data_IF_413630861147
#
_entry.id   IF_413630861147
#
_cell.length_a   1.000
_cell.length_b   1.000
_cell.length_c   1.000
_cell.angle_alpha   90.00
_cell.angle_beta   90.00
_cell.angle_gamma   90.00
#
_symmetry.space_group_name_H-M   'P 1'
#
loop_
_entity.id
_entity.type
_entity.pdbx_description
1 polymer ?
#
# COMPACT_ATOMS: atom_id res chain seq x y z
N UNK A 1 -17.86 -11.13 30.97
CA UNK A 1 -19.60 -11.34 30.91
C UNK A 1 -19.84 -11.66 30.13
N UNK A 2 -20.98 -12.89 29.76
CA UNK A 2 -21.24 -13.66 28.50
C UNK A 2 -22.87 -12.68 28.68
N UNK A 3 -23.06 -11.74 27.45
CA UNK A 3 -24.20 -11.39 27.19
C UNK A 3 -24.49 -12.41 26.36
N UNK A 4 -26.21 -12.59 26.66
CA UNK A 4 -27.43 -13.39 25.38
C UNK A 4 -28.20 -12.20 24.84
N UNK A 5 -27.99 -12.12 24.00
CA UNK A 5 -28.75 -10.85 23.19
C UNK A 5 -29.93 -11.62 22.01
N UNK A 6 -31.16 -11.90 23.34
CA UNK A 6 -32.30 -12.36 22.60
C UNK A 6 -33.60 -11.40 22.28
N UNK A 7 -33.97 -11.82 20.45
CA UNK A 7 -34.93 -10.88 20.66
C UNK A 7 -35.94 -11.65 20.12
N UNK A 8 -37.06 -11.35 20.92
CA UNK A 8 -38.58 -11.89 20.38
C UNK A 8 -39.45 -11.38 18.92
N UNK A 9 -40.06 -11.68 18.29
CA UNK A 9 -40.37 -11.22 17.07
C UNK A 9 -41.39 -12.64 16.54
N UNK A 10 -42.57 -11.90 16.39
CA UNK A 10 -44.31 -12.81 16.35
C UNK A 10 -44.63 -13.65 14.41
N UNK A 11 -43.30 -13.01 14.17
CA UNK A 11 -43.64 -13.74 12.25
C UNK A 11 -42.05 -14.09 11.86
N UNK A 12 -41.67 -14.82 12.19
CA UNK A 12 -40.52 -15.97 12.12
C UNK A 12 -39.19 -15.36 11.54
N UNK A 13 -39.24 -13.78 11.12
CA UNK A 13 -37.84 -13.25 10.99
C UNK A 13 -38.19 -11.83 11.59
N UNK A 14 -36.58 -11.49 12.51
CA UNK A 14 -36.57 -10.93 13.21
C UNK A 14 -36.12 -9.74 12.43
N UNK A 15 -36.54 -8.04 12.56
CA UNK A 15 -36.01 -6.98 11.84
C UNK A 15 -34.64 -6.39 12.84
N UNK A 16 -33.84 -7.67 12.96
CA UNK A 16 -32.10 -7.08 13.53
C UNK A 16 -31.62 -7.64 12.52
N UNK A 17 -30.21 -7.05 12.83
CA UNK A 17 -28.89 -7.42 11.81
C UNK A 17 -27.69 -7.31 12.81
N UNK A 18 -26.75 -8.12 12.43
CA UNK A 18 -25.19 -7.76 13.87
C UNK A 18 -24.65 -7.59 12.36
N UNK A 19 -23.56 -6.61 12.43
CA UNK A 19 -22.58 -5.96 11.62
C UNK A 19 -21.27 -6.18 12.45
N UNK A 20 -20.33 -6.92 11.80
CA UNK A 20 -19.12 -7.81 12.25
C UNK A 20 -18.20 -6.73 11.75
N UNK A 21 -17.21 -5.93 12.88
CA UNK A 21 -16.55 -4.91 12.05
C UNK A 21 -16.82 -3.65 12.03
N UNK A 22 -16.64 -2.82 12.57
CA UNK A 22 -16.47 -1.18 12.65
C UNK A 22 -15.68 -0.19 11.81
N UNK A 23 -14.95 -0.82 11.03
CA UNK A 23 -14.74 -0.49 9.59
C UNK A 23 -15.65 0.90 9.17
N UNK A 24 -14.49 1.39 8.31
CA UNK A 24 -15.99 2.50 7.22
C UNK A 24 -16.79 1.68 6.58
N UNK A 25 -16.36 0.57 6.18
CA UNK A 25 -17.20 -0.57 5.45
C UNK A 25 -18.67 -0.65 6.52
N UNK A 26 -18.31 -1.38 7.93
CA UNK A 26 -19.12 -2.06 8.30
C UNK A 26 -20.06 -0.88 9.51
N UNK A 27 -19.58 0.61 9.32
CA UNK A 27 -19.89 1.73 9.50
C UNK A 27 -20.93 2.22 8.87
N UNK A 28 -20.87 2.39 7.31
CA UNK A 28 -21.88 2.59 6.06
C UNK A 28 -22.76 1.78 5.93
N UNK A 29 -22.67 0.12 6.06
CA UNK A 29 -23.63 -0.85 6.28
C UNK A 29 -24.44 -0.56 7.27
N UNK A 30 -24.05 -0.15 8.46
CA UNK A 30 -24.84 -0.30 9.92
C UNK A 30 -25.65 0.81 9.31
N UNK A 31 -25.35 2.09 8.76
CA UNK A 31 -26.13 3.43 8.59
C UNK A 31 -26.99 2.84 7.52
N UNK A 32 -26.73 1.98 6.27
CA UNK A 32 -27.94 2.14 5.73
C UNK A 32 -28.77 1.12 5.71
N UNK A 33 -28.53 0.17 6.90
CA UNK A 33 -29.50 -0.82 6.87
C UNK A 33 -30.51 -0.26 8.49
N UNK A 34 -29.80 0.69 9.18
CA UNK A 34 -30.28 1.07 9.96
C UNK A 34 -31.79 2.32 9.65
N UNK A 35 -31.28 2.82 8.24
CA UNK A 35 -32.33 3.95 7.91
C UNK A 35 -33.06 3.07 6.70
N UNK A 36 -32.96 2.07 6.48
CA UNK A 36 -34.27 1.03 6.13
C UNK A 36 -35.14 0.15 7.15
N UNK A 37 -34.65 0.73 8.18
CA UNK A 37 -35.32 0.23 9.40
C UNK A 37 -35.34 -0.56 10.21
N UNK A 38 -34.11 -1.13 10.12
CA UNK A 38 -33.47 -2.49 10.61
C UNK A 38 -32.65 -2.23 11.94
N UNK A 39 -33.13 -2.64 13.25
CA UNK A 39 -32.27 -2.63 14.23
C UNK A 39 -31.03 -3.35 14.11
N UNK A 40 -29.58 -2.55 14.56
CA UNK A 40 -28.51 -3.25 13.93
C UNK A 40 -27.91 -2.99 15.34
N UNK A 41 -27.06 -4.08 15.18
CA UNK A 41 -25.84 -4.40 16.71
C UNK A 41 -24.90 -4.28 15.67
N UNK A 42 -23.92 -3.12 15.96
CA UNK A 42 -22.27 -2.99 15.60
C UNK A 42 -21.48 -3.68 16.48
N UNK A 43 -20.76 -5.23 15.99
CA UNK A 43 -19.91 -5.59 17.04
C UNK A 43 -18.82 -4.93 16.43
N UNK A 44 -17.47 -4.39 17.39
CA UNK A 44 -15.90 -4.19 17.15
C UNK A 44 -14.98 -4.84 18.28
N UNK A 45 -14.33 -5.50 17.88
CA UNK A 45 -13.58 -6.12 18.72
C UNK A 45 -12.59 -5.10 19.77
N UNK A 46 -12.02 -3.85 19.06
CA UNK A 46 -11.14 -2.63 19.10
C UNK A 46 -12.32 -2.39 20.54
N UNK A 47 -11.51 -1.18 21.13
CA UNK A 47 -12.41 0.08 22.00
C UNK A 47 -12.96 1.39 21.70
N UNK A 48 -12.67 1.02 20.11
CA UNK A 48 -13.18 2.40 19.40
C UNK A 48 -13.71 1.92 17.76
N UNK A 49 -15.23 2.29 17.32
CA UNK A 49 -15.24 2.33 16.25
C UNK A 49 -14.28 3.29 15.11
N UNK A 50 -14.22 2.78 13.85
CA UNK A 50 -13.55 3.43 12.51
C UNK A 50 -12.43 2.99 11.51
N UNK A 51 -11.96 1.75 11.88
CA UNK A 51 -10.79 0.50 11.80
C UNK A 51 -9.69 1.55 11.23
N UNK A 52 -8.75 0.78 10.77
CA UNK A 52 -7.90 1.65 9.88
C UNK A 52 -7.86 2.85 9.50
N UNK A 53 -9.03 3.03 8.96
CA UNK A 53 -9.03 4.60 8.46
C UNK A 53 -8.88 5.41 9.17
N UNK A 54 -9.14 5.03 10.50
CA UNK A 54 -9.43 6.10 11.56
C UNK A 54 -7.84 6.32 12.10
N UNK A 55 -7.02 5.76 11.44
CA UNK A 55 -5.69 5.91 12.04
C UNK A 55 -4.97 6.45 10.98
N UNK A 56 -4.97 6.98 9.76
CA UNK A 56 -4.19 7.71 8.39
C UNK A 56 -4.84 9.20 8.58
N UNK A 57 -3.29 10.01 8.66
CA UNK A 57 -4.10 11.37 8.21
C UNK A 57 -4.39 11.49 6.88
N UNK A 58 -4.18 11.16 5.96
CA UNK A 58 -4.77 11.48 4.43
C UNK A 58 -5.27 9.89 3.97
N UNK A 59 -6.37 10.20 2.82
CA UNK A 59 -6.51 9.19 2.15
C UNK A 59 -6.26 9.63 0.73
N UNK A 60 -5.98 8.17 0.05
CA UNK A 60 -5.59 8.11 -1.47
C UNK A 60 -6.93 8.17 -2.18
N UNK A 61 -7.40 8.92 -2.98
CA UNK A 61 -6.55 9.17 -4.43
C UNK A 61 -6.33 10.84 -4.00
N UNK A 62 -6.91 11.84 -3.09
CA UNK A 62 -7.20 12.79 -3.02
C UNK A 62 -6.96 13.55 -2.45
N UNK A 63 -5.78 12.99 -1.27
CA UNK A 63 -5.06 13.08 -0.28
C UNK A 63 -6.11 13.95 0.81
N UNK A 64 -7.31 13.37 0.78
CA UNK A 64 -8.33 14.17 2.23
C UNK A 64 -8.26 13.70 3.59
N UNK A 65 -8.37 14.72 4.57
CA UNK A 65 -8.32 14.21 6.04
C UNK A 65 -9.30 13.03 6.14
N UNK A 66 -8.69 11.83 6.17
CA UNK A 66 -9.04 10.62 6.79
C UNK A 66 -10.60 10.58 8.12
N UNK A 67 -9.76 11.31 8.43
CA UNK A 67 -11.02 11.68 9.80
C UNK A 67 -12.11 12.84 9.70
N UNK A 68 -11.87 13.85 8.68
CA UNK A 68 -12.74 14.37 8.19
C UNK A 68 -13.70 13.76 7.48
N UNK A 69 -13.23 12.55 6.78
CA UNK A 69 -14.45 12.15 6.04
C UNK A 69 -15.19 11.15 6.66
N UNK A 70 -14.26 10.30 7.69
CA UNK A 70 -14.99 9.41 8.82
C UNK A 70 -15.56 9.87 10.03
N UNK A 71 -15.40 11.11 10.35
CA UNK A 71 -16.34 11.17 11.23
C UNK A 71 -17.07 11.98 11.74
N UNK A 72 -18.24 12.32 10.20
CA UNK A 72 -19.50 12.42 10.23
C UNK A 72 -20.69 11.42 10.03
N UNK A 73 -19.74 10.22 9.53
CA UNK A 73 -20.63 8.84 9.50
C UNK A 73 -20.25 8.46 10.94
N UNK A 74 -19.33 8.44 12.45
CA UNK A 74 -19.15 8.03 13.60
C UNK A 74 -20.10 8.77 14.05
N UNK A 75 -20.12 10.12 13.98
CA UNK A 75 -21.55 10.80 15.26
C UNK A 75 -22.85 10.48 14.68
N UNK A 76 -22.57 10.17 12.81
CA UNK A 76 -24.24 9.41 13.01
C UNK A 76 -24.29 7.97 13.79
N UNK A 77 -23.38 7.34 13.04
CA UNK A 77 -23.63 5.82 13.76
C UNK A 77 -24.06 5.87 15.23
N UNK A 78 -23.31 6.98 16.20
CA UNK A 78 -23.49 6.84 17.43
C UNK A 78 -24.35 7.81 18.25
N UNK A 79 -25.09 8.28 17.27
CA UNK A 79 -26.67 9.17 17.53
C UNK A 79 -27.32 8.53 17.16
N UNK A 80 -28.24 7.49 16.03
CA UNK A 80 -28.72 6.59 15.29
C UNK A 80 -29.25 5.35 16.52
N UNK A 81 -30.84 5.36 16.89
CA UNK A 81 -31.50 5.05 17.67
C UNK A 81 -31.84 3.68 17.44
N UNK A 82 -31.70 3.19 16.46
CA UNK A 82 -31.28 1.55 15.77
C UNK A 82 -29.82 1.16 15.33
N UNK A 83 -28.89 1.91 16.36
CA UNK A 83 -27.64 1.44 16.06
C UNK A 83 -27.30 1.05 17.59
N UNK A 84 -27.21 -0.11 17.94
CA UNK A 84 -26.05 -0.60 19.23
C UNK A 84 -24.78 -1.34 19.05
N UNK A 85 -23.91 0.11 19.47
CA UNK A 85 -22.42 -0.25 19.30
C UNK A 85 -22.06 -1.35 20.31
N UNK A 86 -21.34 -2.43 20.63
CA UNK A 86 -20.78 -3.21 20.96
C UNK A 86 -19.29 -3.49 20.72
N UNK A 87 -18.88 -2.70 21.46
CA UNK A 87 -17.03 -2.22 21.91
C UNK A 87 -16.31 -3.04 22.14
N UNK A 88 -15.20 -3.54 22.05
CA UNK A 88 -14.50 -4.47 23.32
C UNK A 88 -14.89 -6.21 22.87
N UNK A 89 -15.63 -6.65 21.77
CA UNK A 89 -16.37 -7.42 21.54
C UNK A 89 -16.23 -8.55 20.29
N UNK A 90 -15.94 -9.52 20.38
CA UNK A 90 -16.05 -10.78 19.42
C UNK A 90 -16.67 -11.45 19.79
N UNK A 91 -17.31 -11.87 18.39
CA UNK A 91 -17.87 -13.37 18.35
C UNK A 91 -17.10 -14.64 18.66
N UNK A 92 -18.62 -15.16 19.42
CA UNK A 92 -17.89 -16.67 20.11
C UNK A 92 -18.87 -17.86 19.48
N UNK A 93 -20.15 -17.56 19.08
CA UNK A 93 -21.12 -18.40 18.40
C UNK A 93 -21.90 -17.95 18.04
N UNK A 94 -22.80 -18.58 17.19
CA UNK A 94 -23.83 -18.48 16.36
C UNK A 94 -24.52 -19.95 16.46
N UNK A 95 -26.02 -19.52 16.73
CA UNK A 95 -26.86 -20.96 16.88
C UNK A 95 -28.09 -20.20 16.02
N UNK A 96 -28.62 -21.43 15.15
CA UNK A 96 -29.69 -20.84 14.25
C UNK A 96 -29.42 -20.73 12.90
N UNK A 97 -30.43 -20.56 12.09
CA UNK A 97 -30.20 -20.36 10.74
C UNK A 97 -30.85 -18.76 10.09
N UNK A 98 -30.12 -18.27 9.01
CA UNK A 98 -30.79 -16.98 7.81
C UNK A 98 -32.21 -16.39 8.78
N UNK A 99 -32.08 -15.48 8.72
CA UNK A 99 -33.10 -14.70 9.22
C UNK A 99 -33.39 -14.84 10.80
N UNK A 100 -32.98 -15.47 11.62
CA UNK A 100 -33.79 -16.43 12.58
C UNK A 100 -32.38 -17.19 13.26
N UNK A 101 -31.37 -16.41 13.75
CA UNK A 101 -30.18 -16.66 14.51
C UNK A 101 -29.77 -16.30 15.91
N UNK A 102 -29.55 -16.81 17.07
CA UNK A 102 -29.06 -16.31 18.24
C UNK A 102 -27.43 -15.95 18.27
N UNK A 103 -26.66 -15.04 18.66
CA UNK A 103 -25.12 -14.67 18.61
C UNK A 103 -25.06 -14.81 19.76
N UNK A 104 -23.55 -15.38 20.30
CA UNK A 104 -23.05 -15.47 21.74
C UNK A 104 -21.90 -14.30 21.83
N UNK A 105 -21.68 -13.15 22.09
CA UNK A 105 -20.49 -12.33 22.11
C UNK A 105 -19.98 -12.14 23.47
N UNK A 106 -18.50 -12.34 23.05
CA UNK A 106 -17.45 -12.37 24.16
C UNK A 106 -17.28 -10.31 24.29
N UNK A 107 -17.49 -10.17 25.63
CA UNK A 107 -17.25 -8.82 25.76
C UNK A 107 -15.99 -8.55 26.55
N UNK A 108 -14.90 -7.99 26.20
CA UNK A 108 -13.80 -7.91 27.21
C UNK A 108 -14.13 -6.62 28.75
N UNK A 109 -13.48 -6.60 29.52
CA UNK A 109 -13.51 -5.46 30.62
C UNK A 109 -12.53 -4.48 29.72
N UNK A 110 -13.69 -3.28 30.25
CA UNK A 110 -12.64 -2.18 29.80
C UNK A 110 -12.19 -1.39 30.74
N UNK A 111 -12.49 -1.93 32.16
CA UNK A 111 -11.99 -1.44 33.81
C UNK A 111 -12.73 -0.24 33.38
N UNK A 112 -13.57 0.25 33.20
CA UNK A 112 -14.21 1.48 33.41
C UNK A 112 -15.79 1.35 33.63
N UNK A 113 -16.24 2.01 34.56
CA UNK A 113 -18.19 1.42 34.45
C UNK A 113 -18.80 2.72 33.24
N UNK A 114 -19.04 2.14 32.23
CA UNK A 114 -20.02 2.90 31.14
C UNK A 114 -20.45 4.11 31.48
N UNK A 115 -21.64 3.84 32.46
CA UNK A 115 -22.20 4.89 32.79
C UNK A 115 -21.93 6.07 33.81
N UNK A 116 -20.61 6.18 34.11
CA UNK A 116 -19.86 6.57 35.05
C UNK A 116 -19.20 7.29 34.40
N UNK A 117 -18.72 7.37 32.89
CA UNK A 117 -17.73 7.83 31.91
C UNK A 117 -18.00 9.19 31.57
N UNK A 118 -17.16 9.86 31.83
CA UNK A 118 -17.44 11.42 31.43
C UNK A 118 -16.17 11.73 30.37
N UNK A 119 -15.71 10.82 29.66
CA UNK A 119 -14.67 10.89 29.04
C UNK A 119 -12.91 12.05 28.96
N UNK A 120 -13.31 11.40 30.13
CA UNK A 120 -11.88 12.54 31.49
C UNK A 120 -10.28 12.02 31.42
N UNK A 121 -10.70 10.89 30.46
CA UNK A 121 -9.01 10.15 30.40
C UNK A 121 -8.29 9.48 31.30
N UNK A 122 -8.80 9.63 32.56
CA UNK A 122 -8.01 9.00 33.57
C UNK A 122 -7.55 7.76 33.60
N UNK A 123 -8.70 6.88 32.52
CA UNK A 123 -8.18 5.48 32.80
C UNK A 123 -7.01 5.42 31.58
N UNK A 124 -6.58 6.23 31.05
CA UNK A 124 -5.46 6.54 30.32
C UNK A 124 -4.19 6.11 31.13
N UNK A 125 -4.09 7.52 32.04
CA UNK A 125 -3.07 7.33 32.90
C UNK A 125 -2.77 6.76 33.65
N UNK A 126 -3.70 5.28 34.48
CA UNK A 126 -4.08 4.26 35.10
C UNK A 126 -3.92 3.23 34.69
N UNK A 127 -3.61 3.56 33.41
CA UNK A 127 -3.50 1.54 32.42
C UNK A 127 -2.58 0.92 32.81
N UNK A 128 -2.54 -0.05 32.94
CA UNK A 128 -1.68 -1.11 33.23
C UNK A 128 -0.94 -1.28 32.22
N UNK A 129 -1.12 -1.08 30.68
CA UNK A 129 -0.28 -1.48 29.68
C UNK A 129 -0.04 -0.10 29.72
N UNK A 130 1.40 -0.09 29.81
CA UNK A 130 1.84 1.25 29.38
C UNK A 130 3.09 0.62 27.65
N UNK A 131 1.90 0.77 26.53
CA UNK A 131 2.60 0.81 25.72
C UNK A 131 3.74 1.82 25.49
N UNK A 132 5.00 1.31 25.72
CA UNK A 132 5.95 2.08 25.20
C UNK A 132 6.79 1.53 24.02
N UNK A 133 6.40 2.68 22.68
CA UNK A 133 7.24 2.13 21.98
C UNK A 133 8.67 1.77 22.20
N UNK A 134 9.29 0.69 21.96
CA UNK A 134 10.89 -0.26 21.76
C UNK A 134 10.68 0.49 19.96
N UNK A 135 11.73 1.53 20.51
CA UNK A 135 12.11 1.65 19.10
C UNK A 135 14.16 1.59 19.28
N UNK A 136 14.37 -0.20 18.73
CA UNK A 136 15.81 -0.37 18.45
C UNK A 136 16.63 0.73 17.99
N UNK A 137 17.31 0.72 19.18
CA UNK A 137 18.30 2.00 18.61
C UNK A 137 18.81 1.55 17.18
N UNK A 138 19.51 2.50 16.92
CA UNK A 138 20.21 2.46 15.54
C UNK A 138 21.46 1.36 15.18
N UNK A 139 21.79 1.54 16.72
CA UNK A 139 23.44 1.40 16.86
C UNK A 139 24.05 -0.06 16.79
N UNK A 140 23.01 -1.08 16.31
CA UNK A 140 23.76 -2.89 16.45
C UNK A 140 23.71 -3.11 15.04
N UNK A 141 23.46 -2.23 13.67
CA UNK A 141 23.70 -2.32 12.36
C UNK A 141 25.38 -1.99 12.18
N UNK A 142 26.19 -3.20 12.00
CA UNK A 142 27.23 -3.18 12.21
C UNK A 142 27.82 -1.97 11.04
N UNK A 143 28.74 -1.82 11.15
CA UNK A 143 29.18 -0.82 10.16
C UNK A 143 29.75 -1.43 8.82
N UNK A 144 29.19 -1.42 7.60
CA UNK A 144 29.51 -1.96 6.61
C UNK A 144 30.15 -1.25 5.81
N UNK A 145 31.33 -1.96 5.03
CA UNK A 145 32.47 -1.63 4.54
C UNK A 145 32.04 -1.28 3.33
N UNK A 146 31.85 0.13 2.77
CA UNK A 146 31.84 0.65 1.48
C UNK A 146 33.08 0.33 0.68
N UNK A 147 32.96 0.38 -0.79
CA UNK A 147 34.14 0.67 -1.77
C UNK A 147 34.75 2.39 -0.87
N UNK A 148 35.93 2.42 -1.68
CA UNK A 148 36.39 4.09 -1.22
C UNK A 148 35.38 5.08 -2.94
N UNK A 149 35.38 4.18 -3.55
CA UNK A 149 34.43 4.85 -4.87
C UNK A 149 33.08 5.05 -4.66
N UNK A 150 32.25 4.19 -3.77
CA UNK A 150 30.97 4.23 -3.41
C UNK A 150 31.02 5.64 -2.37
N UNK A 151 32.16 4.99 -1.17
CA UNK A 151 31.96 6.37 0.05
C UNK A 151 31.86 7.66 -0.37
N UNK A 152 32.52 7.81 -1.43
CA UNK A 152 33.10 9.30 -2.09
C UNK A 152 31.73 9.80 -2.72
N UNK A 153 31.26 9.42 -3.63
CA UNK A 153 29.97 9.58 -4.48
C UNK A 153 28.82 9.75 -2.91
N UNK A 154 28.30 8.75 -2.56
CA UNK A 154 27.30 8.60 -1.33
C UNK A 154 27.80 10.33 -0.79
N UNK A 155 28.99 10.45 -0.11
CA UNK A 155 29.71 11.87 0.09
C UNK A 155 29.02 12.72 0.25
N UNK A 156 29.15 12.79 -1.50
CA UNK A 156 28.86 14.05 -2.21
C UNK A 156 27.39 14.42 -2.23
N UNK A 157 26.37 13.16 -2.30
CA UNK A 157 24.92 13.18 -2.51
C UNK A 157 24.63 14.01 -1.05
N UNK A 158 24.84 13.12 0.36
CA UNK A 158 24.34 13.73 1.50
C UNK A 158 24.94 14.85 1.38
N UNK A 159 26.00 15.90 1.35
CA UNK A 159 26.39 17.28 1.27
C UNK A 159 25.72 17.67 0.56
N UNK A 160 25.35 17.16 -0.71
CA UNK A 160 24.20 18.31 -1.21
C UNK A 160 22.61 18.89 -0.60
N UNK A 161 21.91 17.66 0.26
CA UNK A 161 21.20 17.75 0.86
C UNK A 161 20.91 18.40 2.12
N UNK A 162 22.29 18.93 2.73
CA UNK A 162 22.34 18.93 4.18
C UNK A 162 21.85 17.61 5.30
N UNK A 163 21.96 16.05 4.85
CA UNK A 163 21.92 14.67 5.75
C UNK A 163 20.55 15.26 6.76
N UNK A 164 19.30 16.00 6.59
CA UNK A 164 18.29 16.30 6.89
C UNK A 164 17.69 14.99 6.54
N UNK A 165 16.61 14.75 7.74
CA UNK A 165 15.13 13.46 7.97
C UNK A 165 14.59 13.86 6.47
N UNK A 166 13.69 15.24 6.57
CA UNK A 166 13.05 15.17 5.58
C UNK A 166 13.99 15.50 4.20
N UNK A 167 15.44 14.79 3.81
CA UNK A 167 15.79 15.05 2.36
C UNK A 167 15.94 13.52 1.96
N UNK A 168 15.32 12.44 2.59
CA UNK A 168 15.66 10.97 2.80
C UNK A 168 14.84 10.84 1.56
N UNK A 169 14.03 11.41 0.46
CA UNK A 169 13.25 10.41 -0.70
C UNK A 169 14.87 11.25 -1.70
N UNK A 170 14.99 12.70 -1.42
CA UNK A 170 16.61 13.15 -2.45
C UNK A 170 17.58 12.34 -2.47
N UNK A 171 17.60 11.90 -1.16
CA UNK A 171 18.96 11.20 -1.49
C UNK A 171 19.06 9.76 -1.91
N UNK A 172 17.67 9.09 -1.85
CA UNK A 172 17.23 7.92 -2.35
C UNK A 172 17.04 7.96 -3.82
N UNK A 173 16.84 9.17 -4.36
CA UNK A 173 16.55 9.46 -5.92
C UNK A 173 18.01 9.62 -6.83
N UNK A 174 18.74 10.25 -5.66
CA UNK A 174 20.21 10.85 -6.51
C UNK A 174 21.14 9.30 -6.07
N UNK A 175 20.75 8.70 -5.33
CA UNK A 175 21.80 7.25 -5.11
C UNK A 175 21.14 6.08 -6.55
N UNK A 176 19.60 6.41 -6.06
CA UNK A 176 18.83 5.39 -7.55
C UNK A 176 19.42 6.02 -8.93
N UNK A 177 19.52 7.40 -8.87
CA UNK A 177 19.98 8.01 -10.70
C UNK A 177 21.58 7.47 -10.88
N UNK A 178 22.33 7.17 -9.87
CA UNK A 178 23.55 6.92 -9.73
C UNK A 178 23.82 5.71 -10.31
N UNK A 179 23.13 4.37 -9.32
CA UNK A 179 23.04 3.00 -9.12
C UNK A 179 22.35 2.05 -10.12
N UNK A 180 21.19 3.00 -10.32
CA UNK A 180 19.81 2.44 -10.47
C UNK A 180 19.25 1.28 -10.06
N UNK A 181 19.38 0.79 -8.75
CA UNK A 181 19.03 0.65 -7.75
C UNK A 181 19.20 0.92 -6.46
N UNK A 182 18.87 0.69 -5.30
CA UNK A 182 19.30 0.95 -4.00
C UNK A 182 20.20 -0.47 -3.24
N UNK A 183 21.12 -0.36 -3.40
CA UNK A 183 22.40 -1.34 -2.65
C UNK A 183 21.82 -1.74 -1.28
N UNK A 184 21.88 -2.83 -0.52
CA UNK A 184 21.90 -2.78 0.90
C UNK A 184 22.57 -2.25 1.52
N UNK A 185 24.32 -1.71 1.37
CA UNK A 185 25.04 -1.75 1.54
C UNK A 185 24.96 -0.02 1.87
N UNK A 186 24.12 0.84 0.50
CA UNK A 186 24.61 2.52 0.54
C UNK A 186 23.52 2.41 1.83
N UNK A 187 22.09 1.58 1.56
CA UNK A 187 20.72 2.29 2.19
C UNK A 187 21.04 2.36 3.67
N UNK A 188 21.91 0.92 4.37
CA UNK A 188 22.20 0.95 5.75
C UNK A 188 23.01 2.24 6.47
N UNK A 189 24.07 2.53 4.99
CA UNK A 189 24.89 3.95 5.63
C UNK A 189 24.02 5.19 5.75
N UNK A 190 23.19 5.13 4.39
CA UNK A 190 22.07 6.34 4.61
C UNK A 190 20.96 6.29 5.81
N UNK A 191 20.86 5.24 6.08
CA UNK A 191 20.14 5.03 7.76
C UNK A 191 20.88 5.85 8.83
N UNK A 192 22.28 5.24 8.76
CA UNK A 192 22.82 6.05 9.62
C UNK A 192 23.67 7.42 9.66
N UNK A 193 23.27 7.54 8.76
CA UNK A 193 23.80 9.29 7.89
C UNK A 193 22.38 10.03 8.65
N UNK A 194 21.35 9.50 8.49
CA UNK A 194 20.12 10.23 8.59
C UNK A 194 19.62 9.92 9.80
N UNK A 195 20.34 9.01 10.58
CA UNK A 195 19.81 8.55 12.09
C UNK A 195 18.34 8.35 11.75
N UNK A 196 18.11 7.06 10.85
CA UNK A 196 16.98 7.02 10.97
C UNK A 196 17.24 5.18 10.68
N UNK A 197 15.89 4.29 11.50
CA UNK A 197 15.99 3.59 11.51
C UNK A 197 16.29 2.48 10.14
N UNK A 198 16.47 1.82 9.86
CA UNK A 198 16.68 0.87 8.84
C UNK A 198 15.45 0.69 8.29
N UNK A 199 14.48 0.22 8.70
CA UNK A 199 12.96 -0.20 8.54
C UNK A 199 11.89 1.09 7.70
N UNK A 200 12.93 2.34 8.42
CA UNK A 200 11.96 3.39 7.53
C UNK A 200 12.12 3.79 6.27
N UNK A 201 13.75 3.40 6.09
CA UNK A 201 14.39 3.67 4.49
C UNK A 201 14.31 2.73 4.01
N UNK A 202 13.51 1.50 4.00
CA UNK A 202 13.48 0.20 3.53
C UNK A 202 11.43 0.29 3.43
N UNK A 203 11.00 0.71 4.27
CA UNK A 203 9.70 1.46 4.02
C UNK A 203 9.22 2.68 3.01
N UNK A 204 10.27 3.36 3.03
CA UNK A 204 10.02 4.08 1.92
C UNK A 204 10.83 4.11 0.30
N UNK A 205 11.85 2.86 0.48
CA UNK A 205 12.27 2.27 -1.11
C UNK A 205 11.01 1.62 -1.81
N UNK A 206 10.84 0.58 -0.62
CA UNK A 206 9.37 -0.54 -0.89
C UNK A 206 7.67 0.24 -1.39
N UNK A 207 7.84 1.26 -0.59
CA UNK A 207 6.63 2.42 -0.68
C UNK A 207 6.62 2.58 -2.57
N UNK A 208 7.43 3.62 -2.75
CA UNK A 208 7.62 4.10 -3.88
C UNK A 208 7.66 3.45 -5.51
N UNK A 209 7.35 3.60 -5.94
CA UNK A 209 7.38 2.61 -7.44
C UNK A 209 8.67 2.76 -8.17
N UNK A 210 9.07 4.20 -8.00
CA UNK A 210 10.72 4.86 -9.12
C UNK A 210 11.78 3.81 -8.40
N UNK A 211 11.89 3.23 -7.00
CA UNK A 211 13.13 2.82 -6.44
C UNK A 211 12.70 1.27 -6.85
N UNK A 212 14.36 1.03 -6.76
CA UNK A 212 14.35 -1.08 -6.94
C UNK A 212 14.92 -1.12 -6.45
N UNK A 213 15.00 -2.46 -5.46
CA UNK A 213 15.84 -2.92 -4.56
C UNK A 213 16.97 -4.26 -5.19
N UNK A 214 16.11 -4.25 -6.59
CA UNK A 214 17.24 -5.14 -7.28
C UNK A 214 17.30 -4.32 -8.19
N UNK A 215 18.89 -4.93 -8.84
CA UNK A 215 19.78 -4.11 -9.74
C UNK A 215 18.83 -4.74 -11.16
N UNK A 216 18.82 -2.91 -11.76
CA UNK A 216 17.77 -2.41 -12.92
C UNK A 216 18.93 -2.17 -14.12
N UNK A 217 18.88 -2.90 -15.26
CA UNK A 217 19.40 -2.32 -16.36
C UNK A 217 19.29 -1.73 -16.81
N UNK A 218 20.04 -0.73 -17.81
CA UNK A 218 20.03 0.59 -18.71
C UNK A 218 18.79 0.81 -19.27
N UNK A 219 17.91 -0.32 -19.88
CA UNK A 219 16.95 -0.08 -20.67
C UNK A 219 16.03 -1.29 -19.69
N UNK A 220 15.12 -0.52 -19.02
CA UNK A 220 13.29 -0.97 -17.87
C UNK A 220 12.95 -1.63 -19.26
N UNK A 221 12.49 -2.46 -20.00
CA UNK A 221 11.53 -3.11 -20.85
C UNK A 221 10.64 -3.74 -19.98
N UNK A 222 9.37 -2.95 -20.24
CA UNK A 222 7.52 -3.40 -19.33
C UNK A 222 6.80 -3.77 -20.29
N UNK A 223 6.35 -4.69 -20.35
CA UNK A 223 5.74 -5.24 -21.11
C UNK A 223 4.34 -5.58 -20.30
N UNK A 224 2.55 -4.64 -21.27
CA UNK A 224 1.50 -4.64 -21.08
C UNK A 224 0.83 -5.63 -20.81
N UNK A 225 0.40 -6.61 -19.58
CA UNK A 225 -0.41 -7.67 -19.41
C UNK A 225 -1.75 -7.75 -18.88
N UNK A 226 -2.46 -6.14 -19.16
CA UNK A 226 -3.43 -6.20 -18.72
C UNK A 226 -4.71 -6.87 -19.78
N UNK A 227 -5.91 -6.22 -19.40
CA UNK A 227 -7.03 -7.37 -20.04
C UNK A 227 -6.75 -7.25 -21.31
N UNK A 228 -6.86 -6.07 -22.44
CA UNK A 228 -6.80 -6.13 -23.62
C UNK A 228 -5.33 -6.49 -24.53
N UNK A 229 -4.22 -6.26 -24.12
CA UNK A 229 -3.05 -6.90 -24.07
C UNK A 229 -3.14 -8.49 -24.33
N UNK A 230 -3.39 -8.32 -22.83
CA UNK A 230 -3.37 -10.14 -22.63
C UNK A 230 -4.38 -11.18 -23.56
N UNK A 231 -5.43 -10.52 -24.41
CA UNK A 231 -6.42 -10.86 -25.35
C UNK A 231 -5.58 -11.05 -26.53
N UNK A 232 -4.99 -10.21 -26.83
CA UNK A 232 -4.11 -9.68 -27.82
C UNK A 232 -2.98 -10.32 -28.21
N UNK A 233 -2.92 -10.96 -27.20
CA UNK A 233 -1.26 -12.01 -27.28
C UNK A 233 -0.14 -11.26 -26.58
N UNK A 234 -0.14 -10.50 -25.47
CA UNK A 234 0.99 -10.04 -25.09
C UNK A 234 1.83 -10.93 -24.36
N UNK A 235 1.04 -12.42 -23.74
CA UNK A 235 1.93 -13.72 -23.40
C UNK A 235 2.86 -13.85 -24.24
N UNK A 236 2.89 -13.84 -25.38
CA UNK A 236 3.24 -14.18 -26.26
C UNK A 236 4.84 -13.10 -26.78
N UNK A 237 4.77 -12.03 -26.61
CA UNK A 237 5.32 -10.68 -26.31
C UNK A 237 6.43 -10.98 -25.23
N UNK A 238 5.66 -11.09 -23.81
CA UNK A 238 6.56 -11.68 -23.17
C UNK A 238 7.34 -12.93 -23.16
N UNK A 239 7.22 -14.10 -23.74
CA UNK A 239 7.78 -14.97 -24.12
C UNK A 239 8.91 -14.87 -24.99
N UNK A 240 8.67 -14.11 -25.92
CA UNK A 240 9.76 -14.09 -27.38
C UNK A 240 10.68 -13.24 -26.52
N UNK A 241 10.49 -12.04 -25.40
CA UNK A 241 11.65 -10.83 -24.87
C UNK A 241 12.55 -11.82 -23.85
N UNK A 242 12.07 -12.80 -23.41
CA UNK A 242 12.02 -14.05 -22.41
C UNK A 242 13.57 -14.99 -22.90
N UNK A 243 12.84 -14.89 -24.29
CA UNK A 243 13.84 -15.99 -25.63
C UNK A 243 14.83 -15.55 -25.93
N UNK A 244 14.76 -13.94 -25.98
CA UNK A 244 15.82 -13.24 -26.82
C UNK A 244 16.36 -12.28 -25.56
N UNK A 245 16.39 -11.87 -24.96
CA UNK A 245 17.29 -11.36 -23.53
C UNK A 245 17.58 -12.50 -22.59
N UNK A 246 16.79 -13.57 -22.91
CA UNK A 246 17.58 -15.04 -21.69
C UNK A 246 17.64 -14.92 -20.42
N UNK A 247 16.97 -13.94 -19.84
CA UNK A 247 16.25 -13.74 -18.38
C UNK A 247 14.53 -14.04 -18.31
N UNK A 248 14.50 -14.54 -17.34
CA UNK A 248 12.80 -14.75 -16.87
C UNK A 248 12.43 -13.07 -16.45
N UNK A 249 10.79 -12.92 -16.69
CA UNK A 249 9.98 -11.56 -16.21
C UNK A 249 10.71 -11.37 -15.12
N UNK A 250 10.72 -10.11 -14.50
CA UNK A 250 11.46 -9.60 -13.03
C UNK A 250 13.01 -9.65 -13.30
N UNK A 251 13.44 -10.54 -14.41
CA UNK A 251 15.07 -10.61 -14.41
C UNK A 251 15.76 -9.40 -14.61
N UNK A 252 16.76 -8.97 -14.84
CA UNK A 252 17.64 -7.96 -15.48
C UNK A 252 18.97 -8.96 -15.80
N UNK A 253 19.53 -8.54 -17.38
CA UNK A 253 20.78 -9.23 -18.16
C UNK A 253 21.95 -9.06 -17.03
N UNK A 254 23.09 -10.24 -17.06
CA UNK A 254 24.20 -10.17 -16.76
C UNK A 254 25.36 -8.75 -16.99
N UNK A 255 25.12 -8.43 -18.05
CA UNK A 255 25.48 -6.96 -19.03
C UNK A 255 24.61 -5.71 -18.31
N UNK A 256 23.89 -5.97 -16.93
CA UNK A 256 23.14 -4.82 -16.79
C UNK A 256 22.50 -3.67 -17.67
N UNK A 257 22.53 -4.27 -19.16
CA UNK A 257 21.97 -3.51 -19.99
C UNK A 257 20.20 -3.37 -20.23
N UNK A 258 19.73 -4.51 -20.17
CA UNK A 258 18.15 -4.77 -19.94
C UNK A 258 17.87 -5.64 -18.82
N UNK A 259 16.90 -4.84 -18.46
CA UNK A 259 15.56 -5.41 -17.59
C UNK A 259 14.15 -5.64 -18.03
N UNK A 260 13.56 -6.70 -17.46
CA UNK A 260 11.95 -7.01 -18.03
C UNK A 260 11.22 -7.47 -16.88
N UNK A 261 10.37 -6.16 -17.09
CA UNK A 261 9.06 -6.55 -16.06
C UNK A 261 8.02 -6.47 -16.85
N UNK A 262 7.21 -7.72 -16.10
CA UNK A 262 6.02 -7.65 -16.49
C UNK A 262 5.05 -6.53 -15.81
N UNK A 263 4.29 -5.46 -16.15
CA UNK A 263 3.06 -4.91 -15.70
C UNK A 263 1.62 -4.64 -16.27
N UNK A 264 0.86 -4.43 -14.80
CA UNK A 264 -0.86 -4.57 -15.35
C UNK A 264 -1.36 -4.01 -16.17
N UNK A 265 -1.00 -2.85 -16.18
CA UNK A 265 -2.10 -1.46 -17.17
C UNK A 265 -0.46 -0.36 -17.33
N UNK A 266 -0.69 -0.50 -18.95
CA UNK A 266 -0.14 1.03 -19.46
C UNK A 266 -0.74 1.89 -20.08
N UNK A 267 -2.28 1.51 -19.53
CA UNK A 267 -3.48 2.52 -19.97
C UNK A 267 -3.52 2.72 -21.69
N UNK A 268 -2.77 2.39 -22.85
CA UNK A 268 -2.76 2.77 -24.25
C UNK A 268 -3.51 1.21 -24.79
N UNK A 269 -4.83 0.85 -24.24
CA UNK A 269 -5.45 0.13 -24.81
C UNK A 269 -5.70 -0.33 -26.11
N UNK A 270 -5.97 1.14 -26.57
CA UNK A 270 -5.58 1.12 -28.52
C UNK A 270 -5.11 0.88 -29.30
N UNK A 271 -3.67 0.58 -28.42
CA UNK A 271 -2.51 0.40 -28.95
C UNK A 271 -2.24 -0.86 -28.51
N UNK A 272 -2.76 -1.64 -28.13
CA UNK A 272 -2.43 -3.73 -27.29
C UNK A 272 -2.17 -3.97 -29.10
N UNK A 273 -1.32 -5.14 -28.33
CA UNK A 273 -0.28 -4.86 -27.48
C UNK A 273 0.94 -3.53 -27.70
N UNK A 274 1.13 -3.24 -26.42
CA UNK A 274 2.03 -2.07 -25.83
C UNK A 274 2.96 -2.59 -25.04
N UNK A 275 4.68 -2.15 -25.50
CA UNK A 275 5.58 -2.36 -24.42
C UNK A 275 6.02 -0.92 -24.53
N UNK A 276 6.77 -0.87 -22.97
CA UNK A 276 7.71 0.55 -23.70
C UNK A 276 9.23 0.30 -22.69
N UNK A 277 9.67 0.95 -23.11
CA UNK A 277 11.42 1.02 -22.89
C UNK A 277 11.83 2.15 -22.07
N UNK A 278 11.57 2.17 -21.16
CA UNK A 278 12.21 3.16 -20.10
C UNK A 278 10.93 4.37 -20.46
N UNK A 279 10.93 5.24 -21.01
CA UNK A 279 9.92 6.40 -21.66
C UNK A 279 9.42 6.19 -22.51
N UNK A 280 10.19 5.34 -23.59
CA UNK A 280 9.46 5.05 -25.01
C UNK A 280 8.48 4.06 -25.07
N UNK A 281 7.33 4.46 -25.84
CA UNK A 281 6.38 3.88 -26.42
C UNK A 281 6.00 2.78 -27.47
N UNK A 282 5.84 1.63 -27.27
CA UNK A 282 5.88 1.11 -28.42
C UNK A 282 4.17 0.36 -28.66
N UNK A 283 3.53 0.92 -29.20
CA UNK A 283 1.99 0.27 -29.56
C UNK A 283 2.25 -0.60 -30.82
N UNK A 284 1.12 -1.67 -30.97
CA UNK A 284 0.46 -2.67 -32.13
C UNK A 284 2.29 -3.59 -32.32
N UNK A 285 2.83 -3.84 -31.21
CA UNK A 285 4.02 -4.85 -31.45
C UNK A 285 3.51 -6.00 -31.73
N UNK A 286 5.02 -6.83 -32.66
CA UNK A 286 4.31 -7.73 -33.21
C UNK A 286 5.98 -8.53 -32.67
N UNK A 287 5.63 -10.38 -32.71
CA UNK A 287 6.97 -10.58 -32.37
C UNK A 287 8.21 -10.55 -33.65
N UNK A 288 7.79 -10.15 -35.07
CA UNK A 288 8.60 -9.86 -35.71
C UNK A 288 9.60 -8.55 -35.67
N UNK A 289 8.63 -7.53 -34.98
CA UNK A 289 9.14 -6.03 -34.45
C UNK A 289 10.32 -6.04 -33.42
N UNK A 290 9.90 -6.72 -32.67
CA UNK A 290 10.75 -6.95 -31.20
C UNK A 290 12.36 -6.65 -31.37
N UNK A 291 12.55 -7.43 -31.98
CA UNK A 291 14.87 -7.52 -32.86
C UNK A 291 14.73 -5.68 -33.46
N UNK A 292 13.84 -5.70 -34.08
CA UNK A 292 13.90 -4.54 -34.97
C UNK A 292 14.27 -3.06 -33.82
N UNK A 293 13.45 -2.97 -32.45
CA UNK A 293 13.40 -2.48 -31.49
C UNK A 293 14.38 -2.49 -30.61
N UNK A 294 14.73 -3.79 -30.57
CA UNK A 294 16.12 -4.28 -29.14
C UNK A 294 16.89 -3.49 -30.05
N UNK A 295 17.87 -4.10 -31.17
CA UNK A 295 18.37 -3.41 -32.15
C UNK A 295 18.69 -1.75 -31.92
N UNK A 296 17.58 -0.93 -31.84
CA UNK A 296 18.00 0.38 -31.45
C UNK A 296 18.56 1.08 -30.53
N UNK A 297 18.42 -0.38 -29.23
CA UNK A 297 19.20 0.06 -27.90
C UNK A 297 20.48 -0.78 -27.37
N UNK A 298 20.94 -1.37 -28.68
CA UNK A 298 22.07 -1.88 -28.29
C UNK A 298 23.37 -0.97 -28.71
N UNK A 299 22.95 -0.27 -29.51
CA UNK A 299 24.21 0.69 -30.28
C UNK A 299 23.93 2.45 -29.67
N UNK A 300 23.46 2.33 -28.88
CA UNK A 300 23.57 4.39 -28.41
C UNK A 300 24.02 4.57 -27.04
N UNK A 301 25.26 5.16 -26.57
CA UNK A 301 25.13 5.95 -25.46
C UNK A 301 24.51 7.42 -25.79
N UNK A 302 23.17 7.82 -25.68
CA UNK A 302 22.69 9.07 -25.84
C UNK A 302 22.12 9.58 -24.42
N UNK A 303 22.98 11.06 -24.75
CA UNK A 303 22.58 11.74 -23.14
C UNK A 303 21.09 12.38 -23.38
N UNK A 304 21.16 12.96 -22.27
CA UNK A 304 19.87 13.61 -22.11
C UNK A 304 19.66 14.84 -23.36
N UNK A 305 18.75 14.94 -24.02
CA UNK A 305 17.92 15.81 -24.66
C UNK A 305 16.25 15.74 -25.10
N UNK A 306 15.70 16.55 -24.42
CA UNK A 306 14.26 17.22 -25.06
C UNK A 306 13.18 16.43 -26.19
N UNK A 307 12.16 16.03 -25.39
CA UNK A 307 11.44 16.24 -26.39
C UNK A 307 10.80 17.17 -27.10
N UNK A 308 10.19 17.18 -28.28
CA UNK A 308 9.88 17.61 -29.29
C UNK A 308 9.13 17.02 -29.95
N UNK A 309 7.78 17.14 -29.59
CA UNK A 309 6.24 16.84 -30.32
C UNK A 309 6.32 16.98 -31.49
N UNK A 310 5.94 15.99 -32.31
CA UNK A 310 6.19 15.63 -33.82
C UNK A 310 4.77 14.82 -34.24
N UNK A 311 3.76 16.23 -34.34
CA UNK A 311 2.46 16.34 -35.14
C UNK A 311 3.20 15.63 -36.45
N UNK A 312 2.42 14.24 -37.02
CA UNK A 312 2.32 14.34 -38.37
C UNK A 312 0.99 13.67 -38.70
N UNK A 313 -0.31 13.96 -39.69
CA UNK A 313 -1.47 14.01 -39.94
C UNK A 313 -0.96 12.56 -41.07
N UNK A 314 -2.25 11.76 -40.89
CA UNK A 314 -2.17 10.82 -42.34
C UNK A 314 -2.86 9.50 -42.15
#
# INVERSE_FOLDING_TARGET
MIEQITTESTNGKIGAVMVLGAGVAGIQASLDLAEMGFKVYLVEDQPSIGGAMAQLDKTFPTNDCAMCLLSPKLVDTARHHNIEIITNAQLHKVDGQAGNFSVTVKKRPRFIDEDKCTGCGTCTTNCPVRNIAHFEEVDEIGQVQLDEEDSQTLQEILTRHEAERAAVISVLQDVNAHYRYLPEDVLRHVAHALKLPLSQVYGIATFYNSFSLVPRGRYVVRVCMGTACHVKGGHRILQALERTLAIPAGGTTEDKNFSLEEVRCLGCCGLAPVITINEDLYGSVTQAKLPKILDRYQGEPVAAETTTAGADDG
#
